data_IF_404764830958
#
_entry.id   IF_404764830958
#
_cell.length_a   1.000
_cell.length_b   1.000
_cell.length_c   1.000
_cell.angle_alpha   90.00
_cell.angle_beta   90.00
_cell.angle_gamma   90.00
#
_symmetry.space_group_name_H-M   'P 1'
#
loop_
_entity.id
_entity.type
_entity.pdbx_description
1 polymer ?
#
# COMPACT_ATOMS: atom_id res chain seq x y z
N UNK A 1 -3.36 -18.41 1.33
CA UNK A 1 -3.75 -18.11 2.33
C UNK A 1 -2.83 -18.74 2.50
N UNK A 2 -1.65 -18.84 3.45
CA UNK A 2 -0.79 -19.92 4.68
C UNK A 2 -0.41 -19.48 5.50
N UNK A 3 -0.31 -18.24 5.58
CA UNK A 3 -0.59 -17.27 6.96
C UNK A 3 -1.56 -17.14 7.97
N UNK A 4 -3.00 -17.60 7.77
CA UNK A 4 -4.17 -17.04 8.13
C UNK A 4 -3.72 -17.76 9.64
N UNK A 5 -4.28 -19.82 8.88
CA UNK A 5 -3.98 -20.15 10.40
C UNK A 5 -2.99 -20.32 11.02
N UNK A 6 -1.66 -20.20 10.76
CA UNK A 6 -0.78 -19.84 11.94
C UNK A 6 -1.54 -18.63 12.63
N UNK A 7 -1.31 -17.52 12.16
CA UNK A 7 -2.25 -16.29 13.14
C UNK A 7 -3.56 -16.68 13.72
N UNK A 8 -4.13 -17.29 13.53
CA UNK A 8 -5.33 -17.90 13.96
C UNK A 8 -4.83 -18.72 15.53
N UNK A 9 -3.84 -19.56 15.02
CA UNK A 9 -3.41 -20.33 16.31
C UNK A 9 -2.43 -19.40 17.37
N UNK A 10 -1.97 -18.75 17.04
CA UNK A 10 -1.21 -17.72 17.64
C UNK A 10 -2.53 -17.18 18.60
N UNK A 11 -3.65 -16.40 17.83
CA UNK A 11 -4.56 -15.48 18.27
C UNK A 11 -5.51 -16.76 19.58
N UNK A 12 -5.59 -18.02 19.13
CA UNK A 12 -6.23 -18.90 20.15
C UNK A 12 -5.08 -19.02 21.35
N UNK A 13 -4.02 -19.22 21.46
CA UNK A 13 -2.86 -18.97 21.87
C UNK A 13 -2.89 -17.50 23.03
N UNK A 14 -2.91 -16.57 22.34
CA UNK A 14 -2.61 -15.37 23.19
C UNK A 14 -4.40 -14.98 24.03
N UNK A 15 -5.20 -15.66 23.44
CA UNK A 15 -6.68 -15.80 24.52
C UNK A 15 -6.51 -16.52 25.79
N UNK A 16 -5.89 -17.95 25.49
CA UNK A 16 -5.39 -18.43 26.99
C UNK A 16 -4.69 -17.74 27.53
N UNK A 17 -3.50 -17.05 27.39
CA UNK A 17 -1.89 -16.64 28.25
C UNK A 17 -2.52 -15.26 28.94
N UNK A 18 -2.98 -14.26 27.62
CA UNK A 18 -3.27 -12.83 27.57
C UNK A 18 -4.01 -12.56 27.03
N UNK A 19 -5.19 -12.56 27.08
CA UNK A 19 -6.79 -12.02 26.75
C UNK A 19 -6.65 -10.55 26.70
N UNK A 20 -5.94 -9.70 27.40
CA UNK A 20 -6.34 -8.92 27.56
C UNK A 20 -5.30 -7.70 26.63
N UNK A 21 -3.97 -8.60 26.06
CA UNK A 21 -3.18 -8.14 25.47
C UNK A 21 -3.55 -7.19 23.91
N UNK A 22 -3.17 -6.26 23.83
CA UNK A 22 -3.71 -6.03 22.66
C UNK A 22 -2.39 -5.86 21.75
N UNK A 23 -2.91 -6.68 20.13
CA UNK A 23 -1.99 -7.39 19.53
C UNK A 23 -1.82 -6.58 18.36
N UNK A 24 -0.64 -6.06 17.76
CA UNK A 24 -0.17 -5.18 16.73
C UNK A 24 0.76 -6.17 15.50
N UNK A 25 -0.41 -6.38 14.49
CA UNK A 25 0.18 -7.46 13.42
C UNK A 25 0.76 -6.35 12.15
N UNK A 26 1.72 -6.78 11.47
CA UNK A 26 2.63 -6.45 10.04
C UNK A 26 2.62 -7.83 9.20
N UNK A 27 1.61 -8.75 9.40
CA UNK A 27 1.77 -9.44 8.42
C UNK A 27 0.48 -9.28 7.48
N UNK A 28 0.95 -10.06 5.90
CA UNK A 28 0.00 -9.79 4.87
C UNK A 28 -0.92 -11.11 4.14
N UNK A 29 -1.95 -11.46 3.88
CA UNK A 29 -2.85 -10.03 3.84
C UNK A 29 -3.80 -9.49 5.05
N UNK A 30 -2.79 -8.61 5.36
CA UNK A 30 -3.94 -7.25 6.81
C UNK A 30 -5.22 -7.76 7.12
N UNK A 31 -5.57 -7.09 5.81
CA UNK A 31 -7.05 -7.15 6.44
C UNK A 31 -8.44 -8.31 6.71
N UNK A 32 -7.87 -9.60 6.01
CA UNK A 32 -8.16 -10.84 6.01
C UNK A 32 -7.36 -11.64 7.79
N UNK A 33 -5.89 -11.69 7.43
CA UNK A 33 -5.39 -11.47 8.81
C UNK A 33 -6.29 -10.96 10.40
N UNK A 34 -5.71 -10.12 10.59
CA UNK A 34 -6.65 -9.14 11.12
C UNK A 34 -8.27 -9.81 11.61
N UNK A 35 -9.27 -10.35 10.78
CA UNK A 35 -10.42 -10.29 10.78
C UNK A 35 -10.38 -11.83 11.11
N UNK A 36 -9.92 -12.70 10.93
CA UNK A 36 -9.88 -14.07 10.97
C UNK A 36 -9.11 -14.29 12.58
N UNK A 37 -8.14 -13.37 13.09
CA UNK A 37 -7.77 -13.57 14.41
C UNK A 37 -8.64 -13.24 15.51
N UNK A 38 -9.55 -12.04 15.11
CA UNK A 38 -10.45 -10.80 15.78
C UNK A 38 -11.97 -12.39 15.84
N UNK A 39 -11.89 -13.26 14.82
CA UNK A 39 -13.16 -13.81 14.76
C UNK A 39 -13.18 -15.31 15.44
N UNK A 40 -12.15 -15.56 15.16
CA UNK A 40 -11.73 -16.95 15.84
C UNK A 40 -11.41 -16.78 17.30
N UNK A 41 -10.45 -15.87 17.91
CA UNK A 41 -10.05 -15.93 19.33
C UNK A 41 -10.98 -14.78 20.08
N UNK A 42 -12.00 -13.87 19.18
CA UNK A 42 -11.85 -12.49 20.10
C UNK A 42 -10.80 -11.80 21.01
N UNK A 43 -9.56 -11.75 20.22
CA UNK A 43 -8.84 -10.87 20.80
C UNK A 43 -8.83 -9.22 20.25
N UNK A 44 -8.02 -8.76 20.87
CA UNK A 44 -8.15 -7.14 20.44
C UNK A 44 -6.50 -6.96 19.62
N UNK A 45 -7.02 -7.03 18.30
CA UNK A 45 -5.79 -7.05 17.55
C UNK A 45 -5.82 -5.71 16.55
N UNK A 46 -5.00 -5.37 15.93
CA UNK A 46 -4.50 -3.94 15.45
C UNK A 46 -3.69 -4.53 14.29
N UNK A 47 -4.16 -3.87 13.02
CA UNK A 47 -2.77 -3.89 11.54
C UNK A 47 -2.16 -3.01 11.58
N UNK A 48 -0.92 -2.92 11.32
CA UNK A 48 0.08 -1.67 10.75
C UNK A 48 0.28 -1.29 9.64
N UNK A 49 0.35 -0.70 9.00
CA UNK A 49 0.74 -0.23 7.62
C UNK A 49 1.14 1.01 7.37
N UNK A 50 2.30 1.13 6.83
CA UNK A 50 3.06 2.01 6.37
C UNK A 50 2.41 3.18 5.74
N UNK A 51 1.40 2.32 4.61
CA UNK A 51 0.29 3.15 3.34
C UNK A 51 0.84 4.31 2.98
N UNK A 52 -0.23 5.72 4.36
CA UNK A 52 0.08 6.85 4.43
C UNK A 52 1.00 7.65 4.13
N UNK A 53 2.14 7.26 4.14
CA UNK A 53 3.45 7.51 3.62
C UNK A 53 3.59 8.22 2.23
N UNK A 54 2.59 7.21 1.23
CA UNK A 54 2.74 7.32 -0.27
C UNK A 54 2.01 8.87 -0.46
N UNK A 55 0.80 8.90 0.03
CA UNK A 55 0.40 10.51 -0.42
C UNK A 55 0.62 11.27 0.56
N UNK A 56 1.34 11.15 1.42
CA UNK A 56 2.35 12.41 2.76
C UNK A 56 3.57 12.64 1.27
N UNK A 57 4.21 12.04 0.82
CA UNK A 57 5.41 12.17 -0.12
C UNK A 57 5.03 12.76 -1.30
N UNK A 58 3.95 12.15 -1.96
CA UNK A 58 3.51 13.16 -3.45
C UNK A 58 3.06 14.15 -2.99
N UNK A 59 2.50 14.90 -1.71
CA UNK A 59 2.14 15.78 -1.30
C UNK A 59 3.04 17.01 -1.15
N UNK A 60 4.02 16.22 -0.49
CA UNK A 60 5.17 17.04 0.47
C UNK A 60 6.19 17.67 -0.90
N UNK A 61 6.57 16.43 -1.62
CA UNK A 61 7.38 16.80 -3.37
C UNK A 61 6.70 18.27 -4.19
N UNK A 62 5.21 17.85 -4.23
CA UNK A 62 4.07 19.06 -5.21
C UNK A 62 4.41 20.55 -4.57
N UNK A 63 4.09 20.09 -2.96
CA UNK A 63 4.59 21.39 -2.14
C UNK A 63 5.49 21.94 -1.29
N UNK A 64 6.54 21.06 -1.69
CA UNK A 64 7.81 21.60 -1.66
C UNK A 64 7.92 21.48 0.27
N UNK A 65 7.23 20.67 0.69
CA UNK A 65 7.55 20.59 2.27
C UNK A 65 8.68 19.59 2.25
N UNK A 66 9.66 19.85 3.76
CA UNK A 66 10.95 19.47 3.29
C UNK A 66 11.12 17.99 3.98
N UNK A 67 9.73 17.50 4.92
CA UNK A 67 9.69 16.24 5.67
C UNK A 67 7.97 16.26 5.77
N UNK A 68 7.67 14.98 4.41
CA UNK A 68 6.86 14.53 4.29
C UNK A 68 5.99 14.26 5.80
N UNK A 69 6.87 13.39 6.65
CA UNK A 69 5.69 13.58 8.07
C UNK A 69 5.10 14.56 9.10
N UNK A 70 5.23 15.65 8.59
CA UNK A 70 4.94 16.97 9.03
C UNK A 70 3.10 17.13 8.51
N UNK A 71 2.69 16.22 7.29
CA UNK A 71 1.57 16.38 7.24
C UNK A 71 0.80 15.07 7.33
N UNK A 72 -0.11 15.63 8.13
CA UNK A 72 -0.88 14.78 8.61
C UNK A 72 -2.59 14.76 7.79
N UNK A 73 -2.74 12.98 8.24
CA UNK A 73 -3.32 11.99 7.09
C UNK A 73 -4.62 11.92 7.54
N UNK A 74 -5.74 11.94 7.21
CA UNK A 74 -6.81 11.38 7.38
C UNK A 74 -7.21 10.52 6.04
N UNK A 75 -7.99 9.36 6.19
CA UNK A 75 -8.29 8.39 4.96
C UNK A 75 -8.25 7.10 5.84
N UNK A 76 -9.78 6.58 4.29
CA UNK A 76 -10.97 5.50 5.06
C UNK A 76 -10.31 4.70 3.88
N UNK A 77 -10.72 3.12 4.44
CA UNK A 77 -10.69 2.20 3.81
C UNK A 77 -10.26 0.79 4.20
N UNK A 78 -9.79 -0.20 3.06
CA UNK A 78 -8.87 -1.04 3.57
C UNK A 78 -7.80 -1.51 3.77
N UNK A 79 -6.97 -2.24 4.00
CA UNK A 79 -5.44 -2.10 3.84
C UNK A 79 -5.20 -1.99 2.46
N UNK A 80 -3.84 -1.33 2.24
CA UNK A 80 -3.59 -1.02 0.49
C UNK A 80 -4.73 -0.64 -0.37
N UNK A 81 -6.05 -0.09 0.46
CA UNK A 81 -7.22 0.18 -0.87
C UNK A 81 -8.08 1.23 0.18
N UNK A 82 -7.26 2.36 0.79
CA UNK A 82 -7.73 3.52 1.43
C UNK A 82 -7.89 4.77 0.27
N UNK A 83 -8.77 5.83 0.82
CA UNK A 83 -9.28 6.89 -0.14
C UNK A 83 -8.70 7.95 1.15
N UNK A 84 -8.12 8.68 0.39
CA UNK A 84 -7.59 10.34 1.18
C UNK A 84 -8.21 11.52 1.29
N UNK A 85 -9.16 11.78 2.79
CA UNK A 85 -10.16 12.15 2.90
C UNK A 85 -9.95 13.73 3.15
N UNK A 86 -8.60 13.93 3.71
CA UNK A 86 -8.20 15.30 4.25
C UNK A 86 -6.73 15.30 4.50
N UNK A 87 -6.13 16.63 4.12
CA UNK A 87 -4.46 16.76 4.40
C UNK A 87 -4.47 17.84 4.82
N UNK A 88 -3.24 17.75 6.40
CA UNK A 88 -3.22 19.06 6.85
C UNK A 88 -1.85 19.31 7.15
N UNK A 89 -1.15 20.56 7.14
CA UNK A 89 0.15 20.90 7.68
C UNK A 89 -0.34 22.05 8.81
N UNK A 90 0.29 21.25 9.70
CA UNK A 90 -0.34 22.28 11.34
C UNK A 90 -1.77 21.98 11.19
N UNK A 91 -2.24 22.86 11.53
CA UNK A 91 -3.78 23.56 11.40
C UNK A 91 -4.31 23.79 10.13
N UNK A 92 -3.56 23.80 9.19
CA UNK A 92 -3.94 24.25 7.81
C UNK A 92 -4.46 22.92 6.74
N UNK A 93 -5.26 22.84 6.53
CA UNK A 93 -5.97 22.01 5.51
C UNK A 93 -4.60 22.32 3.92
N UNK A 94 -4.16 21.63 3.85
CA UNK A 94 -3.64 21.13 2.01
C UNK A 94 -4.32 20.75 1.01
N UNK A 95 -5.48 19.84 1.62
CA UNK A 95 -6.41 19.16 0.24
C UNK A 95 -6.45 19.75 -0.89
N UNK A 96 -6.35 21.21 -1.34
CA UNK A 96 -6.23 21.84 -2.36
C UNK A 96 -4.94 21.49 -3.16
N UNK A 97 -4.20 21.20 -2.89
CA UNK A 97 -2.53 20.69 -3.57
C UNK A 97 -2.97 19.25 -4.74
N UNK A 98 -4.29 18.64 -4.96
CA UNK A 98 -5.00 17.60 -5.27
C UNK A 98 -5.02 18.36 -6.87
N UNK A 99 -5.99 19.79 -7.00
CA UNK A 99 -5.35 20.06 -8.28
C UNK A 99 -4.10 20.80 -8.42
N UNK A 100 -3.05 20.84 -8.17
CA UNK A 100 -1.51 20.49 -8.58
C UNK A 100 -1.26 19.23 -9.24
N UNK A 101 -2.12 18.12 -9.21
CA UNK A 101 -2.04 17.24 -9.90
C UNK A 101 -1.86 17.00 -11.20
N UNK A 102 -2.64 18.41 -11.76
CA UNK A 102 -2.96 18.31 -13.24
C UNK A 102 -2.44 19.63 -14.04
N UNK A 103 -1.01 19.64 -13.36
CA UNK A 103 -0.26 21.06 -13.84
C UNK A 103 0.91 20.59 -14.20
N UNK A 104 1.23 20.76 -15.32
CA UNK A 104 1.98 20.40 -16.31
C UNK A 104 3.84 20.14 -15.73
N UNK A 105 3.87 20.71 -15.07
CA UNK A 105 5.11 20.96 -13.94
C UNK A 105 5.86 20.03 -13.21
N UNK A 106 4.47 19.30 -12.78
CA UNK A 106 4.54 18.05 -11.94
C UNK A 106 4.13 16.90 -12.48
N UNK A 107 4.23 16.57 -13.64
CA UNK A 107 4.11 15.22 -14.28
C UNK A 107 5.33 14.45 -14.05
N UNK A 108 6.37 15.06 -13.80
CA UNK A 108 7.52 14.29 -13.72
C UNK A 108 7.71 13.98 -12.00
N UNK A 109 6.81 14.28 -10.81
CA UNK A 109 6.45 14.34 -9.70
C UNK A 109 5.48 13.08 -9.39
N UNK A 110 4.72 13.18 -10.27
CA UNK A 110 3.77 12.40 -10.77
C UNK A 110 4.12 11.11 -11.12
N UNK A 111 4.85 11.17 -11.68
CA UNK A 111 5.53 9.93 -12.82
C UNK A 111 6.27 8.60 -11.89
N UNK A 112 7.23 9.95 -10.85
CA UNK A 112 8.20 8.97 -10.02
C UNK A 112 7.74 8.81 -8.75
N UNK A 113 6.48 9.71 -8.49
CA UNK A 113 6.05 8.45 -7.47
C UNK A 113 5.07 7.56 -7.71
N UNK A 114 4.61 7.28 -9.48
CA UNK A 114 3.82 6.04 -9.71
C UNK A 114 2.21 6.41 -9.22
N UNK A 115 1.82 7.44 -9.45
CA UNK A 115 0.30 8.03 -8.92
C UNK A 115 -0.07 8.75 -10.98
N UNK A 116 0.19 8.05 -11.36
CA UNK A 116 -0.65 8.52 -12.53
C UNK A 116 -1.98 7.61 -12.93
N UNK A 117 -2.34 6.30 -12.16
CA UNK A 117 -3.05 5.64 -12.30
C UNK A 117 -4.41 6.58 -10.77
N UNK A 118 -4.10 7.10 -9.62
CA UNK A 118 -4.19 7.32 -8.60
C UNK A 118 -4.88 8.80 -9.04
N UNK A 119 -3.86 9.31 -9.66
CA UNK A 119 -4.37 11.01 -10.50
C UNK A 119 -5.78 10.50 -11.42
N UNK A 120 -5.69 9.61 -11.95
CA UNK A 120 -7.08 9.72 -13.39
C UNK A 120 -8.28 8.73 -12.51
N UNK A 121 -7.95 8.20 -11.20
CA UNK A 121 -9.06 8.28 -10.28
C UNK A 121 -9.34 9.13 -9.38
N UNK A 122 -8.69 10.13 -9.13
CA UNK A 122 -9.14 11.18 -8.40
C UNK A 122 -10.03 12.03 -9.31
N UNK A 123 -9.46 12.26 -10.48
CA UNK A 123 -10.48 13.07 -11.43
C UNK A 123 -11.89 12.22 -11.41
N UNK A 124 -12.55 10.94 -11.57
CA UNK A 124 -13.07 10.07 -11.62
C UNK A 124 -14.14 10.19 -10.32
N UNK A 125 -13.52 10.18 -9.49
CA UNK A 125 -13.94 9.41 -7.84
C UNK A 125 -14.43 10.90 -7.30
N UNK A 126 -13.44 11.86 -7.51
CA UNK A 126 -13.34 13.13 -6.68
C UNK A 126 -12.33 13.08 -5.39
N UNK A 127 -11.86 12.06 -4.54
CA UNK A 127 -10.89 11.44 -3.53
C UNK A 127 -10.12 10.69 -4.12
N UNK A 128 -9.02 10.98 -3.59
CA UNK A 128 -7.41 10.46 -4.15
C UNK A 128 -7.43 9.51 -3.32
N UNK A 129 -6.89 8.18 -4.11
CA UNK A 129 -6.06 7.11 -3.41
C UNK A 129 -5.01 7.07 -2.73
N UNK A 130 -4.94 6.53 -1.58
CA UNK A 130 -4.03 7.28 -0.38
C UNK A 130 -2.68 6.32 -0.54
N UNK A 131 -2.45 5.18 -1.36
CA UNK A 131 -1.03 4.33 -1.68
C UNK A 131 -0.79 4.83 -3.70
N UNK A 132 0.57 4.61 -3.84
CA UNK A 132 0.92 4.60 -5.05
C UNK A 132 0.19 3.40 -5.92
N UNK A 133 -0.31 3.88 -7.09
CA UNK A 133 -0.52 3.31 -8.10
C UNK A 133 -0.24 1.21 -8.30
N UNK A 134 0.79 1.16 -7.91
CA UNK A 134 1.52 -0.81 -7.38
C UNK A 134 -0.09 -1.45 -6.45
N UNK A 135 -0.12 -0.29 -5.44
CA UNK A 135 -1.00 -1.03 -4.77
C UNK A 135 -2.10 -1.01 -5.13
N UNK A 136 -3.30 -0.05 -5.35
CA UNK A 136 -4.17 0.60 -5.83
C UNK A 136 -4.53 0.37 -7.16
N UNK A 137 -3.94 0.10 -7.84
CA UNK A 137 -4.44 -0.72 -9.04
C UNK A 137 -4.29 -2.41 -8.95
N UNK A 138 -3.88 -3.12 -8.24
CA UNK A 138 -4.37 -4.67 -7.58
C UNK A 138 -6.07 -4.72 -7.40
N UNK A 139 -6.48 -3.59 -7.14
CA UNK A 139 -8.15 -3.88 -6.77
C UNK A 139 -8.74 -3.89 -8.00
N UNK A 140 -8.24 -2.69 -8.96
CA UNK A 140 -9.79 -2.99 -10.23
C UNK A 140 -9.54 -4.15 -10.85
N UNK A 141 -10.25 -4.92 -11.71
CA UNK A 141 -9.95 -5.77 -13.05
C UNK A 141 -9.30 -5.17 -14.43
N UNK A 142 -9.16 -3.66 -14.56
CA UNK A 142 -8.06 -3.13 -15.12
C UNK A 142 -6.85 -3.68 -15.21
N UNK A 143 -6.31 -4.24 -13.86
CA UNK A 143 -4.80 -4.48 -14.00
C UNK A 143 -4.51 -4.89 -15.44
N UNK A 144 -4.78 -5.65 -15.47
CA UNK A 144 -3.94 -6.21 -16.83
C UNK A 144 -3.89 -5.31 -18.23
N UNK A 145 -5.11 -4.54 -18.11
CA UNK A 145 -5.10 -3.38 -18.82
C UNK A 145 -3.95 -2.52 -18.80
N UNK A 146 -4.08 -1.96 -17.45
CA UNK A 146 -2.54 -1.10 -17.56
C UNK A 146 -1.32 -1.39 -17.16
N UNK A 147 -1.33 -2.93 -16.80
CA UNK A 147 0.19 -3.12 -16.83
C UNK A 147 0.93 -3.25 -18.82
N UNK A 148 -0.50 -3.53 -19.36
CA UNK A 148 0.34 -3.34 -20.90
C UNK A 148 0.28 -2.51 -22.07
N UNK A 149 -0.41 -1.54 -20.96
CA UNK A 149 -0.71 -0.08 -21.91
C UNK A 149 0.58 1.08 -21.44
N UNK A 150 0.87 1.51 -22.74
CA UNK A 150 2.36 2.14 -22.63
C UNK A 150 2.40 2.99 -21.57
N UNK A 151 1.55 3.87 -21.34
CA UNK A 151 1.80 4.77 -20.21
C UNK A 151 2.28 4.46 -18.55
N UNK A 152 1.00 3.18 -18.01
CA UNK A 152 1.06 2.80 -16.89
C UNK A 152 1.98 1.69 -16.49
N UNK A 153 1.94 0.75 -17.81
CA UNK A 153 3.06 -0.23 -17.67
C UNK A 153 4.21 -0.16 -17.40
N UNK A 154 4.86 0.60 -17.50
CA UNK A 154 6.37 0.92 -17.72
C UNK A 154 6.75 1.12 -15.68
N UNK A 155 5.39 1.93 -15.64
CA UNK A 155 5.53 2.02 -13.84
C UNK A 155 5.42 1.07 -12.94
N UNK A 156 4.54 0.22 -12.70
CA UNK A 156 4.43 -0.97 -12.75
C UNK A 156 5.07 -1.99 -12.64
N UNK A 157 5.72 -2.22 -13.85
CA UNK A 157 6.13 -3.35 -14.15
C UNK A 157 7.74 -3.16 -13.43
N UNK A 158 8.15 -1.73 -13.12
CA UNK A 158 9.88 -1.54 -12.66
C UNK A 158 9.57 -1.88 -11.24
N UNK A 159 8.75 -2.25 -10.31
CA UNK A 159 8.43 -2.34 -8.99
C UNK A 159 8.60 -3.74 -8.62
N UNK A 160 7.93 -4.79 -9.25
CA UNK A 160 7.80 -5.92 -8.99
C UNK A 160 9.13 -6.58 -9.02
N UNK A 161 9.91 -6.46 -7.72
CA UNK A 161 10.93 -7.68 -7.57
C UNK A 161 10.68 -8.96 -7.69
N UNK A 162 9.47 -9.44 -7.67
CA UNK A 162 9.12 -11.03 -7.60
C UNK A 162 9.03 -11.71 -9.12
N UNK A 163 7.95 -10.66 -9.63
CA UNK A 163 7.08 -11.09 -10.93
C UNK A 163 8.14 -10.75 -12.03
N UNK A 164 7.92 -11.23 -13.56
CA UNK A 164 8.27 -11.09 -14.24
C UNK A 164 6.70 -10.94 -14.75
N UNK A 165 6.34 -9.63 -15.29
CA UNK A 165 4.84 -9.45 -16.09
C UNK A 165 5.14 -9.38 -17.10
N UNK A 166 6.40 -9.94 -17.64
CA UNK A 166 6.34 -10.44 -19.56
C UNK A 166 5.75 -11.58 -19.89
N UNK A 167 6.94 -12.45 -18.95
CA UNK A 167 6.76 -14.28 -18.96
C UNK A 167 5.80 -14.39 -18.28
N UNK A 168 4.89 -13.62 -17.18
CA UNK A 168 3.71 -13.96 -16.24
C UNK A 168 4.35 -15.28 -14.87
N UNK A 169 5.36 -15.33 -14.88
CA UNK A 169 6.43 -16.11 -14.02
C UNK A 169 6.93 -15.23 -12.33
N UNK A 170 7.92 -15.54 -11.78
CA UNK A 170 8.81 -15.25 -11.16
C UNK A 170 9.60 -14.99 -11.36
N UNK A 171 10.53 -13.93 -11.22
CA UNK A 171 11.45 -13.54 -11.58
C UNK A 171 12.53 -14.57 -11.30
N UNK A 172 13.43 -15.19 -12.52
CA UNK A 172 14.81 -15.64 -11.93
C UNK A 172 15.74 -15.55 -10.51
N UNK A 173 16.18 -14.59 -10.22
CA UNK A 173 16.77 -14.03 -9.33
C UNK A 173 16.08 -14.25 -8.05
N UNK A 174 14.38 -14.10 -8.05
CA UNK A 174 14.01 -14.61 -6.50
C UNK A 174 14.52 -16.08 -6.34
N UNK A 175 14.47 -16.90 -7.09
CA UNK A 175 14.79 -18.19 -7.06
C UNK A 175 15.89 -18.78 -7.05
N UNK A 176 17.03 -17.91 -7.11
CA UNK A 176 18.54 -17.93 -6.79
C UNK A 176 18.49 -17.32 -5.44
N UNK A 177 18.37 -15.92 -5.23
CA UNK A 177 17.94 -15.88 -4.21
C UNK A 177 17.47 -16.70 -3.12
N UNK A 178 16.76 -17.15 -2.86
CA UNK A 178 16.48 -18.04 -2.29
C UNK A 178 17.03 -19.52 -2.31
N UNK A 179 17.45 -20.04 -3.27
CA UNK A 179 18.33 -20.97 -3.10
C UNK A 179 19.34 -20.51 -2.84
N UNK A 180 20.51 -19.52 -2.48
CA UNK A 180 21.13 -19.47 -1.59
C UNK A 180 20.96 -18.93 -0.20
N UNK A 181 19.87 -18.19 0.44
CA UNK A 181 19.08 -18.76 1.70
C UNK A 181 19.03 -19.84 2.05
N UNK A 182 18.64 -20.96 1.11
CA UNK A 182 18.55 -22.18 1.93
C UNK A 182 19.62 -22.62 1.92
N UNK A 183 20.80 -22.33 1.07
CA UNK A 183 22.59 -22.71 1.20
C UNK A 183 23.26 -22.57 2.83
N UNK A 184 22.80 -21.31 2.83
CA UNK A 184 22.99 -20.68 3.83
C UNK A 184 22.93 -21.08 5.14
N UNK A 185 22.11 -21.76 5.11
CA UNK A 185 20.87 -22.10 6.56
C UNK A 185 21.48 -23.85 6.83
N UNK A 186 22.75 -24.61 5.71
CA UNK A 186 23.11 -25.56 5.95
C UNK A 186 23.96 -25.51 6.38
#
# INVERSE_FOLDING_TARGET
MIEIPAVVEIAETIKDVSPQATVMDFTYPMTPICEAAEKAAHIRIIGLCHGLRHIQRLASDILKISKSERLDVSAAGINHFTWTIDLSYGDESVYAFLEALFLEENEQIIVNHRYLIGRDLYRLFSVPPTLSDRYTSEFFHYLYGWINHSRYGPILKEISGYIDYENKTLKQEVFEKERRRIESLL
#
